data_IF_310569233602
#
_entry.id   IF_310569233602
#
_cell.length_a   1.000
_cell.length_b   1.000
_cell.length_c   1.000
_cell.angle_alpha   90.00
_cell.angle_beta   90.00
_cell.angle_gamma   90.00
#
_symmetry.space_group_name_H-M   'P 1'
#
loop_
_entity.id
_entity.type
_entity.pdbx_description
1 polymer ?
#
# COMPACT_ATOMS: atom_id res chain seq x y z
N UNK A 1 -3.33 62.82 36.56
CA UNK A 1 -2.75 62.09 36.51
C UNK A 1 -3.61 60.13 36.34
N UNK A 2 -3.50 60.22 34.92
CA UNK A 2 -3.58 59.01 34.01
C UNK A 2 -3.16 57.82 33.66
N UNK A 3 -3.29 56.65 34.73
CA UNK A 3 -2.65 55.34 34.89
C UNK A 3 -2.91 54.61 33.59
N UNK A 4 -2.12 54.44 33.16
CA UNK A 4 -1.99 53.60 31.62
C UNK A 4 -2.20 52.04 31.76
N UNK A 5 -2.83 51.67 31.43
CA UNK A 5 -3.36 49.93 31.93
C UNK A 5 -2.39 49.21 30.34
N UNK A 6 -0.84 48.87 30.96
CA UNK A 6 -0.52 47.71 29.41
C UNK A 6 -0.77 46.28 29.93
N UNK A 7 -1.68 46.04 28.59
CA UNK A 7 -2.43 45.13 28.12
C UNK A 7 -1.21 43.79 27.56
N UNK A 8 -0.89 42.81 28.22
CA UNK A 8 0.05 42.33 28.09
C UNK A 8 -0.73 41.22 26.89
N UNK A 9 -0.61 41.52 25.40
CA UNK A 9 -0.73 39.83 24.70
C UNK A 9 0.18 39.02 24.82
N UNK A 10 -0.41 38.16 25.19
CA UNK A 10 -0.26 36.54 25.21
C UNK A 10 -0.53 36.00 23.59
N UNK A 11 0.62 36.01 23.08
CA UNK A 11 1.14 35.49 21.78
C UNK A 11 0.80 33.98 22.37
N UNK A 12 -0.55 33.05 21.94
CA UNK A 12 -0.80 31.98 21.49
C UNK A 12 0.18 31.20 20.99
N UNK A 13 1.41 30.40 21.34
CA UNK A 13 1.92 29.67 20.14
C UNK A 13 1.18 28.54 19.88
N UNK A 14 1.08 29.05 18.51
CA UNK A 14 0.98 27.51 17.29
C UNK A 14 1.54 26.24 17.80
N UNK A 15 0.56 25.65 18.08
CA UNK A 15 1.20 24.54 18.44
C UNK A 15 1.83 23.83 17.01
N UNK A 16 3.05 23.31 17.04
CA UNK A 16 3.35 22.69 16.03
C UNK A 16 2.64 21.52 15.55
N UNK A 17 2.84 21.01 14.61
CA UNK A 17 2.55 20.03 14.02
C UNK A 17 3.37 18.78 14.66
N UNK A 18 2.81 17.29 15.34
CA UNK A 18 3.79 16.63 15.46
C UNK A 18 4.23 16.12 14.43
N UNK A 19 5.28 16.14 14.15
CA UNK A 19 6.43 15.15 13.27
C UNK A 19 6.79 14.18 13.94
N UNK A 20 5.96 12.86 12.46
CA UNK A 20 5.92 11.02 12.94
C UNK A 20 6.54 10.92 11.79
N UNK A 21 8.02 10.31 11.85
CA UNK A 21 8.38 9.56 10.69
C UNK A 21 8.56 7.74 11.17
N UNK A 22 7.65 7.10 10.18
CA UNK A 22 8.01 5.70 9.77
C UNK A 22 9.69 5.82 9.36
N UNK A 23 10.15 4.73 9.81
CA UNK A 23 11.17 3.79 9.11
C UNK A 23 11.13 2.37 9.16
N UNK A 24 11.45 1.96 7.72
CA UNK A 24 10.90 0.62 7.15
C UNK A 24 12.57 -0.06 6.87
N UNK A 25 13.03 -0.96 7.94
CA UNK A 25 14.62 -1.77 7.49
C UNK A 25 14.37 -2.08 6.12
N UNK A 26 14.86 -2.01 5.16
CA UNK A 26 15.09 -3.53 4.13
C UNK A 26 16.47 -3.89 3.81
N UNK A 27 17.20 -4.66 3.77
CA UNK A 27 17.86 -5.30 3.04
C UNK A 27 17.98 -5.84 2.40
N UNK A 28 19.13 -5.68 1.21
CA UNK A 28 19.15 -6.85 -0.05
C UNK A 28 19.21 -8.46 0.60
N UNK A 29 20.22 -8.53 1.30
CA UNK A 29 20.72 -9.80 1.66
C UNK A 29 19.41 -10.56 2.63
N UNK A 30 18.55 -11.12 2.08
CA UNK A 30 17.41 -12.28 3.07
C UNK A 30 17.96 -13.35 2.59
N UNK A 31 18.03 -14.48 3.53
CA UNK A 31 18.76 -15.57 3.76
C UNK A 31 17.64 -17.00 2.98
N UNK A 32 16.59 -16.74 4.31
CA UNK A 32 15.28 -17.34 4.46
C UNK A 32 14.74 -17.50 3.40
N UNK A 33 14.65 -16.31 2.00
CA UNK A 33 13.91 -16.35 1.10
C UNK A 33 14.09 -15.15 0.13
N UNK A 34 14.93 -15.59 -0.63
CA UNK A 34 15.66 -14.65 -1.60
C UNK A 34 14.90 -13.29 -2.13
N UNK A 35 15.23 -12.32 -2.74
CA UNK A 35 14.48 -11.26 -2.02
C UNK A 35 13.26 -10.80 -2.07
N UNK A 36 13.65 -11.67 -0.60
CA UNK A 36 12.11 -11.45 0.51
C UNK A 36 11.37 -10.39 0.36
N UNK A 37 11.74 -9.24 0.64
CA UNK A 37 11.41 -7.37 0.33
C UNK A 37 10.79 -7.21 -1.18
N UNK A 38 11.12 -7.63 -1.85
CA UNK A 38 10.94 -7.01 -3.14
C UNK A 38 10.07 -8.50 -4.15
N UNK A 39 9.86 -9.62 -3.26
CA UNK A 39 9.21 -10.75 -3.88
C UNK A 39 7.52 -10.38 -3.86
N UNK A 40 6.57 -10.48 -4.85
CA UNK A 40 5.37 -10.51 -5.09
C UNK A 40 4.78 -11.35 -3.82
N UNK A 41 3.86 -10.76 -3.12
CA UNK A 41 3.43 -11.14 -2.06
C UNK A 41 1.80 -10.44 -2.16
N UNK A 42 0.67 -11.33 -2.31
CA UNK A 42 -0.71 -10.74 -2.44
C UNK A 42 -0.97 -9.93 -3.90
N UNK A 43 -0.10 -9.91 -4.97
CA UNK A 43 -0.05 -9.14 -6.27
C UNK A 43 0.73 -7.80 -5.71
N UNK A 44 1.52 -7.70 -5.06
CA UNK A 44 2.56 -6.74 -4.71
C UNK A 44 3.75 -6.75 -4.10
N UNK A 45 4.69 -6.29 -4.02
CA UNK A 45 6.08 -5.79 -3.50
C UNK A 45 6.03 -6.67 -1.84
N UNK A 46 6.58 -7.52 -1.34
CA UNK A 46 6.03 -7.66 0.20
C UNK A 46 6.13 -6.02 1.03
N UNK A 47 7.30 -5.55 0.78
CA UNK A 47 7.61 -3.96 1.25
C UNK A 47 7.02 -3.15 0.95
N UNK A 48 5.68 -3.10 0.06
CA UNK A 48 4.52 -2.49 -0.41
C UNK A 48 3.83 -2.02 0.68
N UNK A 49 3.54 -3.30 1.81
CA UNK A 49 2.56 -3.21 2.42
C UNK A 49 2.73 -2.45 3.70
N UNK A 50 4.32 -2.26 4.00
CA UNK A 50 4.54 -1.58 5.61
C UNK A 50 4.72 -0.01 4.74
N UNK A 51 5.05 0.23 3.28
CA UNK A 51 5.25 1.70 2.79
C UNK A 51 3.55 2.31 2.49
N UNK A 52 2.56 1.12 2.21
CA UNK A 52 1.27 1.62 2.29
C UNK A 52 0.81 1.81 3.97
N UNK A 53 1.10 1.32 5.20
CA UNK A 53 0.64 1.12 5.84
C UNK A 53 1.45 3.12 6.56
N UNK A 54 2.52 3.35 6.60
CA UNK A 54 2.69 4.44 7.06
C UNK A 54 2.24 5.72 6.08
N UNK A 55 2.57 5.67 4.83
CA UNK A 55 1.52 6.49 4.05
C UNK A 55 0.03 6.79 4.11
N UNK A 56 -1.16 5.97 4.23
CA UNK A 56 -2.12 5.50 5.08
C UNK A 56 -2.35 6.26 6.04
N UNK A 57 -1.70 6.03 7.12
CA UNK A 57 -1.69 6.72 8.71
C UNK A 57 -1.95 8.23 8.59
N UNK A 58 -2.88 8.52 9.28
CA UNK A 58 -3.34 10.35 9.28
C UNK A 58 -2.10 10.73 10.35
N UNK A 59 -1.27 9.64 11.34
CA UNK A 59 -0.67 11.11 12.22
C UNK A 59 0.60 11.08 11.54
N UNK A 60 0.86 10.02 10.03
CA UNK A 60 2.46 10.19 9.76
C UNK A 60 2.30 11.12 9.29
N UNK A 61 4.11 12.11 9.15
CA UNK A 61 4.60 13.04 8.08
C UNK A 61 5.17 12.63 7.57
N UNK A 62 6.00 11.88 7.08
CA UNK A 62 7.40 10.87 6.48
C UNK A 62 7.30 9.38 6.55
N UNK A 63 7.67 8.91 5.35
CA UNK A 63 7.66 7.42 5.04
C UNK A 63 8.72 7.08 5.08
N UNK A 64 10.09 6.11 5.23
CA UNK A 64 10.78 6.44 4.93
C UNK A 64 11.29 4.71 4.69
N UNK A 65 12.32 4.48 3.71
CA UNK A 65 12.52 3.34 3.68
C UNK A 65 14.16 3.46 3.82
N UNK A 66 14.86 2.76 4.82
CA UNK A 66 15.94 2.45 4.67
C UNK A 66 16.79 1.09 4.01
N UNK A 67 17.63 1.13 3.39
CA UNK A 67 17.87 -0.19 2.37
C UNK A 67 19.11 -0.02 1.33
N UNK A 68 19.85 -0.82 1.69
CA UNK A 68 21.59 -1.00 1.04
C UNK A 68 21.11 -1.34 -0.53
N UNK A 69 20.31 -1.67 -0.80
CA UNK A 69 19.84 -2.38 -2.28
C UNK A 69 19.05 -1.17 -3.06
N UNK A 70 19.65 -1.12 -4.31
CA UNK A 70 19.14 -0.18 -5.07
C UNK A 70 17.72 -0.49 -6.10
N UNK A 71 17.69 -1.90 -5.95
CA UNK A 71 16.32 -2.05 -6.54
C UNK A 71 15.20 -2.06 -5.48
N UNK A 72 15.61 -2.41 -3.70
CA UNK A 72 14.62 -1.84 -2.98
C UNK A 72 14.20 -0.27 -2.88
N UNK A 73 14.98 0.00 -3.38
CA UNK A 73 15.28 1.54 -3.50
C UNK A 73 14.07 1.92 -3.94
N UNK A 74 14.38 1.88 -5.47
CA UNK A 74 13.63 1.92 -7.10
C UNK A 74 12.05 1.34 -6.71
N UNK A 75 11.71 0.55 -6.24
CA UNK A 75 10.46 -0.15 -5.97
C UNK A 75 10.31 0.51 -4.84
N UNK A 76 10.60 0.87 -3.81
CA UNK A 76 10.02 1.61 -2.31
C UNK A 76 9.49 3.18 -2.89
N UNK A 77 11.00 3.53 -4.04
CA UNK A 77 10.22 4.95 -4.61
C UNK A 77 8.71 5.11 -5.27
N UNK A 78 8.83 4.04 -5.88
CA UNK A 78 7.47 3.82 -7.15
C UNK A 78 6.15 3.97 -5.97
N UNK A 79 6.28 3.21 -4.72
CA UNK A 79 5.41 2.92 -4.10
C UNK A 79 5.52 4.35 -2.72
N UNK A 80 5.96 4.63 -3.01
CA UNK A 80 5.79 6.48 -2.34
C UNK A 80 6.38 6.81 -1.07
N UNK A 81 7.62 5.76 -0.75
CA UNK A 81 8.45 6.02 0.31
C UNK A 81 9.44 6.99 -0.46
N UNK A 82 9.75 7.31 0.79
CA UNK A 82 11.21 8.36 0.62
C UNK A 82 12.43 7.47 0.54
N UNK A 83 13.25 7.21 0.17
CA UNK A 83 14.80 6.59 -0.07
C UNK A 83 15.77 7.74 -0.29
N UNK A 84 16.34 8.47 0.94
CA UNK A 84 17.11 9.90 0.92
C UNK A 84 18.42 9.61 0.70
N UNK A 85 18.90 8.22 0.88
CA UNK A 85 20.34 7.92 0.64
C UNK A 85 20.20 6.17 0.45
N UNK A 86 21.20 5.68 0.13
CA UNK A 86 21.52 4.08 0.25
C UNK A 86 22.55 3.82 1.50
N UNK A 87 21.83 3.40 2.32
CA UNK A 87 22.18 2.68 3.69
C UNK A 87 23.71 2.18 3.62
N UNK A 88 24.51 2.35 4.59
CA UNK A 88 26.19 1.75 4.09
C UNK A 88 26.34 0.46 4.59
N UNK A 89 27.11 -0.19 4.00
CA UNK A 89 26.89 -1.61 4.15
C UNK A 89 27.50 -2.34 5.73
N UNK A 90 28.04 -0.99 6.26
CA UNK A 90 28.15 -1.64 7.93
C UNK A 90 27.14 -1.59 8.48
N UNK A 91 26.04 -1.12 7.98
CA UNK A 91 24.87 -1.36 8.61
C UNK A 91 23.71 -2.02 8.21
N UNK A 92 24.30 -2.94 7.16
CA UNK A 92 23.58 -4.05 6.46
C UNK A 92 24.11 -5.41 6.71
N UNK A 93 24.66 -5.67 7.50
CA UNK A 93 25.14 -7.04 7.77
C UNK A 93 24.16 -7.77 8.08
N UNK A 94 24.55 -9.48 8.45
CA UNK A 94 23.43 -10.09 8.40
C UNK A 94 23.18 -10.45 10.00
N UNK A 95 23.85 -9.75 11.27
CA UNK A 95 23.92 -9.53 12.12
C UNK A 95 23.82 -8.34 12.99
N UNK A 96 23.32 -7.46 11.85
CA UNK A 96 23.35 -5.68 12.20
C UNK A 96 21.86 -5.53 12.56
N UNK A 97 21.94 -5.14 14.45
CA UNK A 97 20.49 -4.68 14.78
C UNK A 97 19.86 -3.74 14.07
N UNK A 98 18.78 -3.38 14.45
CA UNK A 98 18.20 -2.27 14.05
C UNK A 98 18.42 -1.18 15.09
N UNK A 99 18.60 -0.91 16.05
CA UNK A 99 19.54 0.38 16.34
C UNK A 99 20.22 0.84 15.76
N UNK A 100 21.82 0.35 15.09
CA UNK A 100 22.72 1.35 14.45
C UNK A 100 21.96 2.07 13.22
N UNK A 101 21.01 0.93 12.37
CA UNK A 101 20.06 1.45 11.25
C UNK A 101 19.30 2.64 11.71
N UNK A 102 18.52 2.46 12.76
CA UNK A 102 17.78 4.03 13.24
C UNK A 102 18.62 4.73 13.52
N UNK A 103 19.79 5.05 14.12
CA UNK A 103 19.91 6.01 14.62
C UNK A 103 21.37 6.78 13.29
N UNK A 104 21.62 5.45 12.44
CA UNK A 104 22.06 6.31 11.01
C UNK A 104 20.94 6.92 10.26
N UNK A 105 19.65 6.63 9.92
CA UNK A 105 19.00 7.45 9.57
C UNK A 105 18.23 8.55 10.35
N UNK A 106 18.12 8.68 11.41
CA UNK A 106 18.13 9.97 12.36
C UNK A 106 19.23 11.02 12.41
N UNK A 107 20.12 10.59 12.40
CA UNK A 107 21.42 11.26 12.23
C UNK A 107 21.54 12.06 10.80
N UNK A 108 21.26 11.21 9.70
CA UNK A 108 21.17 11.54 8.47
C UNK A 108 20.62 12.53 8.26
N UNK A 109 18.98 12.65 8.71
CA UNK A 109 17.90 13.15 8.56
C UNK A 109 18.51 14.65 9.26
N UNK A 110 18.91 14.65 10.13
CA UNK A 110 19.28 15.55 11.31
C UNK A 110 20.28 16.89 10.31
N UNK A 111 21.53 15.87 9.85
CA UNK A 111 22.25 16.82 9.08
C UNK A 111 21.91 17.22 7.96
N UNK A 112 21.60 16.82 6.63
CA UNK A 112 21.33 16.47 5.91
C UNK A 112 20.29 17.30 5.58
N UNK A 113 18.90 16.79 6.19
CA UNK A 113 17.56 17.93 5.86
C UNK A 113 16.99 18.74 6.46
N UNK A 114 17.85 18.86 8.06
CA UNK A 114 17.62 19.59 9.43
C UNK A 114 16.31 19.19 10.11
N UNK A 115 16.16 17.75 10.22
CA UNK A 115 15.27 17.48 10.04
C UNK A 115 14.92 16.39 11.34
N UNK A 116 14.15 16.64 12.17
CA UNK A 116 14.11 16.05 13.68
C UNK A 116 12.51 15.73 13.94
N UNK A 117 12.55 14.14 14.04
CA UNK A 117 10.88 13.58 14.69
C UNK A 117 10.65 13.61 15.68
N UNK A 118 9.14 14.21 16.30
CA UNK A 118 8.83 13.75 17.88
C UNK A 118 8.16 12.52 18.22
N UNK A 119 8.40 11.69 17.07
CA UNK A 119 8.13 9.73 17.00
C UNK A 119 8.99 9.45 15.56
N UNK A 120 9.39 8.21 15.98
CA UNK A 120 9.69 7.26 15.28
C UNK A 120 9.26 6.16 15.18
N UNK A 121 8.26 5.90 14.30
CA UNK A 121 7.61 4.31 14.45
C UNK A 121 8.60 3.56 13.18
N UNK A 122 8.76 2.25 13.41
CA UNK A 122 9.23 0.99 13.04
C UNK A 122 8.54 0.48 12.65
N UNK A 123 8.23 -0.02 11.34
CA UNK A 123 7.46 -1.31 10.61
C UNK A 123 8.51 -2.12 10.24
N UNK A 124 8.45 -3.24 10.24
CA UNK A 124 9.36 -4.76 9.19
C UNK A 124 7.69 -5.04 8.27
N UNK A 125 8.82 -5.17 7.32
CA UNK A 125 8.31 -6.11 5.87
C UNK A 125 7.74 -7.42 5.98
N UNK A 126 8.47 -8.17 6.84
CA UNK A 126 8.00 -9.19 7.40
C UNK A 126 6.50 -9.94 8.08
N UNK A 127 6.08 -8.50 8.39
CA UNK A 127 4.72 -8.40 9.45
C UNK A 127 3.30 -7.43 8.17
N UNK A 128 3.43 -7.83 7.17
CA UNK A 128 2.80 -7.38 6.21
C UNK A 128 1.31 -7.10 6.31
N UNK A 129 0.99 -7.87 7.03
CA UNK A 129 -0.91 -8.08 7.88
C UNK A 129 -1.06 -7.15 8.84
N UNK A 130 -1.53 -5.81 8.62
CA UNK A 130 -1.41 -4.54 10.09
C UNK A 130 -2.75 -4.12 9.64
N UNK A 131 -3.60 -3.73 10.56
CA UNK A 131 -4.87 -3.38 10.74
C UNK A 131 -4.66 -1.86 10.36
N UNK A 132 -5.66 -1.50 9.65
CA UNK A 132 -5.69 0.16 9.31
C UNK A 132 -5.43 1.05 10.66
N UNK A 133 -5.93 1.14 11.55
CA UNK A 133 -5.22 2.53 12.51
C UNK A 133 -4.15 2.10 13.24
N UNK A 134 -3.52 0.48 12.96
CA UNK A 134 -2.45 0.35 14.08
C UNK A 134 -1.22 1.43 14.43
N UNK A 135 -1.16 2.35 13.00
CA UNK A 135 0.29 3.04 13.37
C UNK A 135 -0.48 4.67 14.28
N UNK A 136 -1.51 4.80 14.00
CA UNK A 136 -2.30 5.85 14.78
C UNK A 136 -3.11 5.79 15.89
N UNK A 137 -2.89 4.18 16.36
CA UNK A 137 -3.23 4.05 17.73
C UNK A 137 -2.05 3.94 18.66
N UNK A 138 -1.15 3.81 17.61
CA UNK A 138 0.16 3.20 18.79
C UNK A 138 0.70 4.69 18.92
N UNK A 139 1.09 5.61 18.09
CA UNK A 139 0.82 6.88 18.02
C UNK A 139 0.27 7.75 19.08
N UNK A 140 -0.96 7.70 19.32
CA UNK A 140 -1.77 8.35 20.04
C UNK A 140 -1.43 7.18 21.30
N UNK A 141 -1.30 6.28 21.38
CA UNK A 141 -1.04 5.88 22.70
C UNK A 141 0.62 6.68 23.68
N UNK A 142 1.45 6.66 22.35
CA UNK A 142 2.76 7.13 23.21
C UNK A 142 2.42 8.51 23.31
N UNK A 143 1.72 9.61 22.68
CA UNK A 143 1.72 10.59 22.88
C UNK A 143 0.64 10.95 24.11
N UNK A 144 -0.56 10.22 25.13
CA UNK A 144 -1.13 10.25 25.59
C UNK A 144 -0.20 9.48 26.98
N UNK A 145 0.73 9.21 26.81
CA UNK A 145 1.82 8.56 28.21
C UNK A 145 3.15 9.16 27.91
N UNK A 146 3.32 10.17 28.25
CA UNK A 146 4.24 11.36 28.52
C UNK A 146 5.45 10.74 29.49
N UNK A 147 5.58 9.54 30.03
CA UNK A 147 6.53 8.72 30.50
C UNK A 147 6.91 7.52 29.53
N UNK A 148 6.22 7.45 28.41
CA UNK A 148 6.54 6.36 28.09
C UNK A 148 7.84 6.39 26.87
N UNK A 149 8.65 5.51 26.77
CA UNK A 149 9.60 5.48 25.96
C UNK A 149 9.50 5.28 24.81
N UNK A 150 8.68 3.79 24.75
CA UNK A 150 7.55 3.37 23.14
C UNK A 150 6.50 2.59 23.89
N UNK A 151 5.73 2.49 22.44
CA UNK A 151 5.24 1.82 22.35
C UNK A 151 5.15 0.26 21.32
N UNK A 152 4.42 -1.21 21.97
CA UNK A 152 5.10 -2.26 21.22
C UNK A 152 4.07 -2.90 20.66
N UNK A 153 3.76 -3.24 19.41
CA UNK A 153 2.53 -4.25 19.16
C UNK A 153 2.99 -5.26 19.49
N UNK A 154 2.17 -6.00 20.54
CA UNK A 154 1.82 -6.89 20.94
C UNK A 154 0.33 -8.01 20.52
N UNK A 155 0.83 -9.90 20.88
CA UNK A 155 -0.63 -10.31 20.98
C UNK A 155 -0.75 -11.22 22.29
N UNK A 156 -1.83 -11.63 22.13
CA UNK A 156 -2.13 -12.64 23.65
C UNK A 156 -1.03 -13.70 22.83
N UNK A 157 -0.47 -14.12 23.63
CA UNK A 157 0.25 -15.50 23.33
C UNK A 157 -0.46 -16.76 23.31
N UNK A 158 -0.06 -17.29 21.69
CA UNK A 158 -0.84 -18.67 21.60
C UNK A 158 -0.33 -19.73 22.22
N UNK A 159 0.80 -20.00 22.33
CA UNK A 159 1.35 -20.89 23.04
C UNK A 159 2.45 -20.11 24.78
N UNK A 160 1.05 -20.64 25.82
CA UNK A 160 1.90 -19.83 27.05
C UNK A 160 3.13 -20.16 27.28
N UNK A 161 4.25 -19.38 27.88
CA UNK A 161 5.06 -19.78 28.11
C UNK A 161 5.37 -19.99 29.54
N UNK A 162 4.66 -20.66 30.39
CA UNK A 162 4.66 -20.97 31.91
C UNK A 162 4.42 -22.56 31.24
N UNK A 163 4.22 -23.14 30.08
CA UNK A 163 4.17 -24.65 29.60
C UNK A 163 5.57 -24.58 28.18
N UNK A 164 6.25 -24.03 28.57
CA UNK A 164 7.61 -23.92 27.68
C UNK A 164 8.53 -24.71 28.59
N UNK A 165 9.32 -25.60 27.72
CA UNK A 165 10.30 -26.31 28.26
C UNK A 165 12.03 -25.98 27.66
N UNK A 166 13.14 -26.10 28.09
CA UNK A 166 14.32 -26.26 27.62
C UNK A 166 15.33 -27.26 27.85
N UNK A 167 15.52 -27.85 26.90
CA UNK A 167 16.53 -29.20 27.30
C UNK A 167 17.91 -28.91 28.49
N UNK A 168 18.09 -29.32 29.62
CA UNK A 168 19.06 -28.66 30.50
C UNK A 168 20.43 -29.78 29.46
N UNK A 169 21.56 -29.30 30.30
CA UNK A 169 23.07 -30.34 29.83
C UNK A 169 22.53 -32.05 30.30
N UNK A 170 21.92 -32.18 31.00
CA UNK A 170 21.88 -33.47 31.24
C UNK A 170 20.73 -34.14 30.49
N UNK A 171 19.87 -33.55 29.20
CA UNK A 171 18.87 -34.02 28.85
C UNK A 171 17.52 -34.00 29.37
N UNK A 172 17.85 -33.43 30.51
CA UNK A 172 15.84 -33.58 31.12
C UNK A 172 15.45 -32.11 30.34
N UNK A 173 13.81 -32.20 30.82
CA UNK A 173 13.00 -31.10 30.73
C UNK A 173 13.39 -30.20 31.95
N UNK A 174 13.33 -28.78 31.85
CA UNK A 174 13.13 -28.42 32.69
C UNK A 174 12.31 -26.73 32.09
N UNK A 175 11.68 -26.11 33.27
CA UNK A 175 10.48 -25.56 32.43
C UNK A 175 11.03 -23.77 32.46
N UNK A 176 10.93 -23.03 31.45
CA UNK A 176 11.65 -22.01 30.86
C UNK A 176 11.14 -20.62 31.61
N UNK A 177 10.13 -20.65 32.61
CA UNK A 177 9.61 -19.73 33.48
C UNK A 177 8.89 -20.49 34.64
N UNK A 178 9.26 -20.18 35.82
CA UNK A 178 8.43 -20.96 36.79
C UNK A 178 7.82 -19.52 37.80
N UNK A 179 6.34 -19.99 38.17
CA UNK A 179 5.24 -19.07 38.68
C UNK A 179 5.75 -19.39 40.26
N UNK A 180 6.02 -17.98 41.21
CA UNK A 180 5.93 -18.07 42.34
C UNK A 180 5.21 -18.74 43.02
N UNK A 181 5.08 -19.86 44.00
CA UNK A 181 4.17 -20.19 44.72
C UNK A 181 2.81 -21.65 43.52
N UNK A 182 3.86 -21.57 43.19
CA UNK A 182 2.44 -22.69 42.03
C UNK A 182 3.95 -23.38 41.77
N UNK A 183 4.02 -24.85 41.95
CA UNK A 183 4.36 -26.14 41.36
C UNK A 183 3.71 -26.63 40.06
N UNK A 184 4.11 -27.00 39.35
CA UNK A 184 4.34 -27.77 38.30
C UNK A 184 3.06 -26.65 37.10
N UNK A 185 3.45 -25.48 37.55
CA UNK A 185 2.71 -24.29 36.52
C UNK A 185 2.01 -25.02 35.05
N UNK A 186 3.07 -25.92 34.45
CA UNK A 186 3.17 -26.38 33.06
C UNK A 186 1.84 -27.50 32.81
N UNK A 187 1.05 -27.86 34.22
CA UNK A 187 0.01 -28.56 34.37
C UNK A 187 -0.95 -28.01 34.46
N UNK A 188 -1.31 -26.92 34.80
CA UNK A 188 -2.30 -26.36 34.97
C UNK A 188 -3.30 -25.76 33.52
N UNK A 189 -4.50 -26.07 33.95
CA UNK A 189 -5.47 -25.32 32.48
C UNK A 189 -5.26 -23.47 32.19
N UNK A 190 -4.79 -23.55 31.07
CA UNK A 190 -4.60 -21.96 30.79
C UNK A 190 -5.40 -21.09 31.11
N UNK A 191 -6.20 -20.72 31.63
CA UNK A 191 -7.13 -19.88 32.46
C UNK A 191 -6.73 -19.52 33.95
N UNK A 192 -6.13 -20.41 34.14
CA UNK A 192 -5.34 -20.45 35.50
C UNK A 192 -4.12 -19.43 35.79
N UNK A 193 -3.30 -20.04 34.21
CA UNK A 193 -1.98 -19.52 34.27
C UNK A 193 -2.03 -17.72 34.31
N UNK A 194 -1.18 -16.86 34.26
CA UNK A 194 -1.15 -15.37 33.97
C UNK A 194 -1.19 -15.05 32.66
N UNK A 195 -2.67 -13.94 32.26
CA UNK A 195 -1.94 -13.64 30.97
C UNK A 195 -1.07 -13.22 30.37
N UNK A 196 -0.08 -13.81 29.40
CA UNK A 196 1.03 -13.30 28.76
C UNK A 196 0.79 -13.22 27.54
N UNK A 197 1.73 -12.17 26.81
CA UNK A 197 1.87 -11.22 25.72
C UNK A 197 3.11 -11.99 24.76
N UNK A 198 3.32 -11.77 23.59
CA UNK A 198 4.26 -12.06 22.70
C UNK A 198 4.25 -10.71 21.90
N UNK A 199 5.53 -10.59 21.21
CA UNK A 199 5.94 -9.30 20.57
C UNK A 199 5.79 -9.86 19.35
N UNK A 200 5.31 -8.51 18.83
CA UNK A 200 4.85 -8.77 16.96
C UNK A 200 5.85 -7.77 16.24
N UNK A 201 5.74 -8.54 15.29
CA UNK A 201 6.31 -7.07 13.95
C UNK A 201 5.74 -6.17 13.47
N UNK A 202 4.58 -5.98 13.89
CA UNK A 202 3.76 -5.03 13.58
C UNK A 202 4.69 -3.75 13.58
N UNK A 203 4.64 -3.35 14.64
CA UNK A 203 4.51 -1.78 14.68
C UNK A 203 5.61 -1.72 16.38
N UNK A 204 6.48 -0.55 16.38
CA UNK A 204 6.69 -0.02 17.73
C UNK A 204 7.15 1.38 17.21
N UNK A 205 6.37 2.10 18.31
CA UNK A 205 6.34 3.76 18.25
C UNK A 205 7.19 4.37 19.56
N UNK A 206 8.19 4.86 18.55
CA UNK A 206 9.27 5.35 19.83
C UNK A 206 9.71 6.85 20.04
N UNK A 207 9.99 7.52 20.72
CA UNK A 207 10.48 8.26 21.40
C UNK A 207 12.15 8.47 20.96
N UNK A 208 12.44 9.94 19.87
CA UNK A 208 14.03 9.73 19.30
C UNK A 208 15.09 9.99 20.61
N UNK A 209 14.98 9.92 21.09
CA UNK A 209 15.33 10.17 22.34
C UNK A 209 16.05 8.83 23.05
N UNK A 210 14.87 7.92 23.15
CA UNK A 210 15.30 6.54 23.30
C UNK A 210 16.39 6.02 22.14
N UNK A 211 16.31 6.03 21.09
CA UNK A 211 16.93 5.82 19.85
C UNK A 211 18.76 6.30 20.21
N UNK A 212 18.64 7.89 20.11
CA UNK A 212 19.76 8.52 19.80
C UNK A 212 20.40 8.80 21.69
N UNK A 213 19.88 8.83 22.86
CA UNK A 213 20.65 9.20 23.67
C UNK A 213 20.38 7.51 25.13
N UNK A 214 19.63 7.08 24.81
CA UNK A 214 19.44 5.72 26.00
C UNK A 214 20.09 4.69 25.08
N UNK A 215 20.68 5.11 23.82
CA UNK A 215 21.18 3.46 22.92
C UNK A 215 20.08 2.58 22.90
N UNK A 216 18.91 2.57 22.52
CA UNK A 216 17.40 1.44 23.02
C UNK A 216 16.56 1.55 22.16
N UNK A 217 15.96 0.47 21.22
CA UNK A 217 14.49 0.28 20.79
C UNK A 217 14.05 0.79 21.67
N UNK A 218 13.32 0.58 22.49
CA UNK A 218 12.76 0.36 23.56
C UNK A 218 12.38 1.19 24.92
N UNK A 219 13.33 1.57 24.94
CA UNK A 219 13.82 1.94 26.43
C UNK A 219 13.20 0.99 27.56
N UNK A 220 12.91 1.64 28.92
CA UNK A 220 12.57 1.07 29.80
C UNK A 220 10.89 0.79 30.07
N UNK A 221 10.15 2.06 30.07
CA UNK A 221 8.73 1.89 29.86
C UNK A 221 8.22 1.80 28.86
N UNK A 222 7.69 0.33 28.39
CA UNK A 222 7.44 0.45 27.10
C UNK A 222 5.60 -0.26 27.79
N UNK A 223 4.78 0.52 26.80
CA UNK A 223 3.49 0.81 26.56
C UNK A 223 3.11 -0.05 25.92
N UNK A 224 1.79 -1.50 25.93
CA UNK A 224 1.39 -2.33 25.09
C UNK A 224 0.22 -1.66 23.81
N UNK A 225 0.64 -2.19 22.58
CA UNK A 225 -0.75 -1.91 21.39
C UNK A 225 -1.36 -3.32 21.74
N UNK A 226 -1.92 -4.08 22.08
CA UNK A 226 -2.63 -5.30 21.49
C UNK A 226 -3.10 -5.03 20.46
N UNK A 227 -2.45 -6.07 19.80
CA UNK A 227 -3.56 -6.71 18.45
C UNK A 227 -4.21 -7.73 18.47
N UNK A 228 -5.22 -8.03 17.16
CA UNK A 228 -5.64 -9.05 16.87
C UNK A 228 -5.48 -10.35 16.78
N UNK A 229 -5.36 -11.42 17.20
CA UNK A 229 -4.39 -12.84 17.00
C UNK A 229 -4.52 -13.04 15.50
N UNK A 230 -6.13 -12.59 14.52
CA UNK A 230 -6.00 -13.05 13.35
C UNK A 230 -5.46 -11.57 12.50
N UNK A 231 -4.49 -10.70 12.91
CA UNK A 231 -3.37 -10.44 12.24
C UNK A 231 -1.91 -10.68 12.20
N UNK A 232 -1.67 -11.76 13.53
CA UNK A 232 -0.52 -12.10 13.64
C UNK A 232 0.15 -12.88 12.24
N UNK A 233 1.09 -12.79 11.70
CA UNK A 233 2.11 -13.13 10.70
C UNK A 233 3.19 -12.13 10.72
N UNK A 234 4.58 -13.35 10.83
CA UNK A 234 5.41 -12.77 10.35
C UNK A 234 6.31 -13.78 9.91
N UNK A 235 6.86 -13.04 8.58
CA UNK A 235 7.35 -14.28 7.38
C UNK A 235 8.57 -14.59 7.08
N UNK A 236 8.87 -15.79 7.79
CA UNK A 236 10.13 -16.28 8.28
C UNK A 236 10.62 -17.45 6.74
N UNK A 237 9.92 -18.07 6.67
CA UNK A 237 10.06 -19.32 5.45
C UNK A 237 8.86 -19.18 4.48
N UNK A 238 8.99 -20.24 3.47
CA UNK A 238 7.67 -20.13 2.43
C UNK A 238 6.50 -20.45 3.12
N UNK A 239 6.31 -21.34 3.85
CA UNK A 239 5.11 -22.14 4.55
C UNK A 239 4.78 -20.57 5.01
N UNK A 240 5.59 -19.72 5.82
CA UNK A 240 4.25 -18.79 6.50
C UNK A 240 3.98 -17.75 5.26
N UNK A 241 4.96 -17.74 4.18
CA UNK A 241 4.69 -16.94 2.80
C UNK A 241 3.17 -17.63 2.41
N UNK A 242 3.20 -18.57 1.96
CA UNK A 242 1.43 -19.31 1.73
C UNK A 242 0.16 -18.75 2.52
N UNK A 243 0.43 -19.22 3.88
CA UNK A 243 0.00 -18.87 4.50
C UNK A 243 -0.93 -17.32 4.91
N UNK A 244 0.27 -16.64 4.63
CA UNK A 244 -0.55 -15.08 5.05
C UNK A 244 -0.91 -14.55 3.58
N UNK A 245 -0.44 -15.05 2.18
CA UNK A 245 -0.99 -14.78 1.27
C UNK A 245 -2.70 -15.48 0.93
N UNK A 246 -2.58 -16.47 1.70
CA UNK A 246 -4.00 -17.14 1.93
C UNK A 246 -4.95 -16.00 2.61
N UNK A 247 -4.34 -15.35 3.92
CA UNK A 247 -4.95 -15.05 5.06
C UNK A 247 -5.59 -13.41 4.26
N UNK A 248 -4.37 -12.88 3.55
CA UNK A 248 -4.75 -11.74 2.77
C UNK A 248 -5.76 -12.16 1.00
N UNK A 249 -5.49 -12.87 1.08
CA UNK A 249 -6.61 -12.78 0.26
C UNK A 249 -8.10 -13.27 0.22
N UNK A 250 -8.25 -14.15 1.05
CA UNK A 250 -9.25 -14.93 1.69
C UNK A 250 -10.23 -14.25 2.94
N UNK A 251 -9.13 -13.70 4.01
CA UNK A 251 -9.21 -13.46 5.20
C UNK A 251 -10.50 -12.62 5.41
N UNK A 252 -11.00 -11.88 3.91
CA UNK A 252 -11.88 -10.58 4.20
C UNK A 252 -11.49 -9.89 5.75
N UNK A 253 -10.00 -9.00 6.08
CA UNK A 253 -9.11 -8.70 6.92
C UNK A 253 -9.55 -7.38 6.56
N UNK A 254 -9.76 -6.14 7.86
CA UNK A 254 -9.73 -4.95 7.63
C UNK A 254 -8.54 -4.46 8.01
N UNK A 255 -7.60 -4.79 6.86
CA UNK A 255 -6.19 -4.30 6.72
C UNK A 255 -5.85 -3.27 5.97
N UNK A 256 -4.39 -2.61 6.14
CA UNK A 256 -4.02 -1.90 5.14
C UNK A 256 -3.45 -2.69 3.53
N UNK A 257 -3.85 -2.40 2.92
CA UNK A 257 -3.28 -2.65 1.55
C UNK A 257 -2.62 -1.58 0.83
N UNK A 258 -1.76 -1.96 -0.05
CA UNK A 258 -0.85 -1.47 -0.81
C UNK A 258 -1.66 -0.74 -2.27
N UNK A 259 -2.28 0.59 -1.68
CA UNK A 259 -2.02 1.01 -2.59
C UNK A 259 -1.58 1.60 -3.84
N UNK A 260 -1.34 1.33 -5.04
CA UNK A 260 -0.46 1.91 -6.25
C UNK A 260 -0.39 3.49 -5.89
N UNK A 261 0.61 4.38 -5.58
CA UNK A 261 0.68 5.94 -5.93
C UNK A 261 -0.59 6.05 -7.09
N UNK A 262 -1.27 6.36 -6.41
CA UNK A 262 -2.73 6.88 -7.63
C UNK A 262 -1.75 8.15 -8.72
N UNK A 263 -1.72 7.65 -9.81
CA UNK A 263 -0.78 8.89 -10.92
C UNK A 263 -2.12 9.76 -11.36
N UNK A 264 -1.37 10.99 -11.23
CA UNK A 264 -2.78 12.11 -11.63
C UNK A 264 -2.64 11.73 -13.14
N UNK A 265 -3.75 12.57 -14.25
CA UNK A 265 -3.55 12.37 -15.63
C UNK A 265 -2.33 12.97 -15.87
N UNK A 266 -2.12 12.20 -17.48
CA UNK A 266 -0.27 12.66 -17.52
C UNK A 266 -0.46 14.31 -18.02
N UNK A 267 0.32 15.12 -17.94
CA UNK A 267 0.33 16.29 -18.44
C UNK A 267 -0.04 16.41 -20.44
N UNK A 268 0.48 15.30 -20.73
CA UNK A 268 -0.20 15.36 -22.13
C UNK A 268 -0.96 13.85 -22.33
N UNK A 269 -1.71 13.72 -22.67
CA UNK A 269 -2.99 12.67 -23.31
C UNK A 269 -2.84 12.33 -24.64
N UNK A 270 -2.44 11.41 -25.35
CA UNK A 270 -2.05 11.35 -26.48
C UNK A 270 -2.97 10.55 -26.97
N UNK A 271 -3.36 9.27 -26.46
CA UNK A 271 -3.69 8.29 -26.65
C UNK A 271 -5.07 8.24 -24.93
N UNK A 272 -6.53 7.64 -25.48
CA UNK A 272 -7.19 6.83 -24.83
C UNK A 272 -7.66 5.59 -25.14
N UNK A 273 -7.06 4.48 -24.21
CA UNK A 273 -7.54 2.87 -24.60
C UNK A 273 -8.44 2.64 -23.67
N UNK A 274 -9.15 1.80 -24.09
CA UNK A 274 -10.65 0.89 -23.48
C UNK A 274 -10.84 -0.19 -23.62
N UNK A 275 -11.08 -0.98 -22.85
CA UNK A 275 -12.15 -2.23 -22.97
C UNK A 275 -13.45 -1.78 -23.43
N UNK A 276 -14.18 -2.34 -23.75
CA UNK A 276 -15.80 -3.01 -24.65
C UNK A 276 -16.61 -3.17 -23.25
N UNK A 277 -16.70 -4.40 -23.07
CA UNK A 277 -17.53 -5.05 -22.17
C UNK A 277 -17.31 -4.83 -20.65
N UNK A 278 -18.03 -3.88 -19.95
CA UNK A 278 -17.84 -3.71 -18.31
C UNK A 278 -17.45 -2.03 -18.86
N UNK A 279 -16.86 -1.47 -19.77
CA UNK A 279 -16.70 -0.32 -20.05
C UNK A 279 -17.73 0.46 -20.41
N UNK A 280 -17.77 0.34 -21.76
CA UNK A 280 -18.82 0.70 -23.03
C UNK A 280 -20.42 0.37 -22.85
N UNK A 281 -20.43 -1.26 -21.96
CA UNK A 281 -21.49 -1.73 -21.70
C UNK A 281 -22.33 -1.95 -20.23
N UNK A 282 -22.82 -2.75 -19.63
CA UNK A 282 -22.64 -3.07 -18.38
C UNK A 282 -22.26 -4.23 -18.46
N UNK A 283 -21.73 -4.74 -19.07
CA UNK A 283 -20.96 -6.52 -18.78
C UNK A 283 -22.31 -7.99 -19.09
N UNK A 284 -23.25 -7.06 -19.53
CA UNK A 284 -24.79 -7.76 -19.56
C UNK A 284 -24.86 -8.26 -21.15
N UNK A 285 -25.06 -9.49 -21.63
CA UNK A 285 -25.37 -10.12 -22.61
C UNK A 285 -26.91 -10.58 -23.03
N UNK A 286 -27.75 -10.31 -23.95
CA UNK A 286 -28.48 -11.03 -23.99
C UNK A 286 -28.13 -12.03 -25.38
N UNK A 287 -28.86 -13.61 -24.87
CA UNK A 287 -28.18 -14.66 -26.01
C UNK A 287 -29.63 -14.91 -26.52
N UNK A 288 -30.04 -15.26 -27.52
CA UNK A 288 -31.18 -15.75 -27.90
C UNK A 288 -31.11 -17.29 -28.70
N UNK A 289 -32.21 -17.97 -29.04
CA UNK A 289 -32.38 -19.13 -28.71
C UNK A 289 -31.24 -19.76 -30.13
N UNK A 290 -30.74 -18.97 -30.92
CA UNK A 290 -29.81 -19.27 -31.98
C UNK A 290 -28.43 -18.88 -31.95
N UNK A 291 -28.14 -18.03 -30.43
CA UNK A 291 -27.57 -17.86 -30.17
C UNK A 291 -26.61 -16.71 -30.25
N UNK A 292 -27.41 -15.80 -31.17
CA UNK A 292 -27.20 -14.45 -31.60
C UNK A 292 -27.31 -13.60 -30.04
N UNK A 293 -25.99 -12.76 -29.87
CA UNK A 293 -25.70 -11.99 -28.63
C UNK A 293 -26.47 -10.58 -29.22
N UNK A 294 -27.22 -9.57 -27.94
CA UNK A 294 -27.22 -8.30 -27.94
C UNK A 294 -26.85 -7.72 -26.74
N UNK A 295 -26.08 -6.33 -26.91
CA UNK A 295 -25.77 -5.44 -26.06
C UNK A 295 -26.53 -4.31 -25.87
N UNK A 296 -26.35 -4.03 -24.32
CA UNK A 296 -27.08 -2.53 -24.08
C UNK A 296 -25.77 -1.55 -24.02
N UNK A 297 -25.72 -0.23 -25.09
CA UNK A 297 -24.48 0.86 -24.56
C UNK A 297 -25.35 2.09 -24.68
N UNK A 298 -24.66 3.09 -23.87
CA UNK A 298 -25.32 3.92 -23.67
C UNK A 298 -25.20 5.17 -24.82
N UNK A 299 -26.00 6.04 -25.22
CA UNK A 299 -25.64 6.88 -26.42
C UNK A 299 -24.93 8.21 -26.09
N UNK A 300 -24.92 8.65 -24.27
CA UNK A 300 -24.01 9.85 -23.78
C UNK A 300 -22.68 9.57 -23.77
N UNK A 301 -22.34 8.15 -23.75
CA UNK A 301 -20.83 7.73 -24.01
C UNK A 301 -20.16 7.47 -25.15
N UNK A 302 -21.07 7.45 -26.62
CA UNK A 302 -20.61 7.45 -27.88
C UNK A 302 -20.49 9.11 -28.10
N UNK A 303 -21.43 9.89 -27.55
CA UNK A 303 -21.69 11.79 -27.69
C UNK A 303 -20.03 12.24 -27.19
N UNK A 304 -19.60 11.89 -25.94
CA UNK A 304 -18.58 12.13 -24.82
C UNK A 304 -17.29 12.06 -25.89
N UNK A 305 -17.40 10.70 -26.39
CA UNK A 305 -15.61 10.18 -27.29
C UNK A 305 -15.87 11.10 -28.28
N UNK A 306 -17.15 11.76 -28.93
CA UNK A 306 -16.72 12.57 -30.77
C UNK A 306 -16.21 13.78 -30.28
N UNK A 307 -16.98 14.58 -28.89
CA UNK A 307 -16.47 15.67 -28.11
C UNK A 307 -15.46 15.45 -27.79
N UNK A 308 -14.75 14.86 -26.94
CA UNK A 308 -13.47 14.60 -26.69
C UNK A 308 -12.92 14.43 -27.81
N UNK A 309 -12.33 13.90 -28.87
CA UNK A 309 -11.53 14.07 -30.15
C UNK A 309 -11.87 15.11 -30.73
N UNK A 310 -12.90 15.88 -31.09
CA UNK A 310 -13.02 17.07 -31.75
C UNK A 310 -12.38 18.59 -30.92
N UNK A 311 -12.62 18.20 -29.81
CA UNK A 311 -11.69 19.21 -28.52
C UNK A 311 -10.38 18.97 -28.68
N UNK A 312 -9.49 17.97 -28.19
CA UNK A 312 -8.89 17.62 -27.86
C UNK A 312 -7.51 17.00 -28.96
N UNK A 313 -8.55 16.43 -29.86
CA UNK A 313 -7.51 15.34 -30.69
C UNK A 313 -6.80 14.47 -30.17
N UNK A 314 -7.66 13.95 -29.07
CA UNK A 314 -6.88 12.64 -28.37
C UNK A 314 -7.19 11.18 -29.29
N UNK A 315 -6.17 10.80 -29.90
CA UNK A 315 -6.56 9.39 -29.92
C UNK A 315 -7.35 8.29 -29.12
N UNK A 316 -8.46 7.56 -29.87
CA UNK A 316 -9.26 6.80 -28.98
C UNK A 316 -9.08 5.42 -29.51
N UNK A 317 -8.93 3.99 -28.69
CA UNK A 317 -9.10 2.74 -29.24
C UNK A 317 -9.75 1.72 -28.20
N UNK A 318 -10.74 0.92 -28.74
CA UNK A 318 -11.04 -0.19 -28.17
C UNK A 318 -10.20 -1.35 -28.43
N UNK A 319 -9.99 -1.97 -27.24
CA UNK A 319 -9.14 -2.88 -26.95
C UNK A 319 -9.85 -4.32 -26.33
N UNK A 320 -10.66 -5.20 -27.16
CA UNK A 320 -11.19 -6.37 -26.06
C UNK A 320 -10.99 -7.72 -26.23
N UNK A 321 -10.98 -8.65 -25.46
CA UNK A 321 -10.78 -9.96 -25.63
C UNK A 321 -12.04 -10.41 -26.71
N UNK A 322 -12.94 -9.88 -26.54
CA UNK A 322 -14.46 -10.61 -26.97
C UNK A 322 -14.32 -10.38 -28.53
N UNK A 323 -14.71 -11.64 -29.39
CA UNK A 323 -14.82 -12.03 -31.13
C UNK A 323 -16.04 -12.04 -31.53
N UNK A 324 -16.92 -11.52 -30.47
CA UNK A 324 -17.98 -11.53 -31.18
C UNK A 324 -18.66 -10.27 -32.49
N UNK A 325 -19.31 -10.48 -33.44
CA UNK A 325 -19.62 -9.00 -34.49
C UNK A 325 -20.10 -7.76 -34.03
N UNK A 326 -20.78 -7.94 -32.56
CA UNK A 326 -21.64 -6.76 -31.47
C UNK A 326 -20.52 -5.80 -31.60
N UNK A 327 -19.33 -5.83 -30.97
CA UNK A 327 -18.31 -4.94 -30.94
C UNK A 327 -17.63 -3.99 -31.68
N UNK A 328 -17.25 -4.86 -32.76
CA UNK A 328 -17.24 -3.99 -34.51
C UNK A 328 -18.61 -3.73 -34.48
N UNK A 329 -19.53 -3.80 -34.66
CA UNK A 329 -20.51 -3.27 -35.22
C UNK A 329 -20.68 -1.63 -34.06
N UNK A 330 -20.74 -1.86 -33.34
CA UNK A 330 -20.98 -0.50 -32.32
C UNK A 330 -19.78 0.27 -32.28
N UNK A 331 -19.02 -0.24 -32.38
CA UNK A 331 -17.14 0.58 -32.90
C UNK A 331 -17.67 1.53 -33.97
N UNK A 332 -17.76 0.84 -35.09
CA UNK A 332 -17.95 1.35 -36.49
C UNK A 332 -18.66 2.54 -36.09
N UNK A 333 -20.31 2.34 -35.55
CA UNK A 333 -21.15 3.17 -35.70
C UNK A 333 -20.59 4.66 -34.62
N UNK A 334 -19.78 4.20 -33.56
CA UNK A 334 -18.77 5.10 -32.90
C UNK A 334 -17.73 5.88 -33.71
N UNK A 335 -17.47 4.98 -34.76
CA UNK A 335 -16.06 6.23 -35.45
C UNK A 335 -14.94 5.72 -34.68
N UNK A 336 -14.65 4.34 -33.76
CA UNK A 336 -13.69 4.61 -33.00
C UNK A 336 -13.04 3.29 -33.48
N UNK A 337 -11.89 3.67 -33.73
CA UNK A 337 -10.86 2.28 -33.96
C UNK A 337 -10.57 0.97 -32.96
N UNK A 338 -10.73 -0.07 -33.38
CA UNK A 338 -11.04 -1.21 -32.30
C UNK A 338 -10.04 -2.15 -32.72
N UNK A 339 -9.28 -3.27 -31.44
CA UNK A 339 -8.98 -4.40 -31.89
C UNK A 339 -9.62 -5.21 -31.00
N UNK A 340 -10.05 -6.42 -31.77
CA UNK A 340 -10.79 -7.72 -31.05
C UNK A 340 -10.16 -8.87 -31.07
N UNK A 341 -10.80 -9.67 -29.95
CA UNK A 341 -10.48 -11.11 -30.02
C UNK A 341 -8.56 -11.02 -29.93
N UNK A 342 -8.38 -10.06 -28.78
CA UNK A 342 -6.98 -10.17 -28.20
C UNK A 342 -7.02 -10.82 -27.07
N UNK A 343 -6.35 -11.87 -26.87
CA UNK A 343 -6.19 -12.57 -25.81
C UNK A 343 -5.15 -12.11 -24.89
N UNK A 344 -3.94 -11.49 -25.18
CA UNK A 344 -2.60 -10.48 -24.55
C UNK A 344 -2.87 -9.01 -24.81
N UNK A 345 -3.52 -8.30 -24.08
CA UNK A 345 -3.99 -7.26 -23.85
C UNK A 345 -2.86 -6.29 -23.56
N UNK A 346 -1.78 -6.18 -22.77
CA UNK A 346 -0.62 -6.17 -22.92
C UNK A 346 0.58 -6.07 -23.80
N UNK A 347 0.25 -7.36 -24.65
CA UNK A 347 1.52 -7.10 -25.88
C UNK A 347 0.70 -6.47 -26.83
N UNK A 348 -0.52 -6.39 -26.93
CA UNK A 348 -0.97 -5.75 -28.11
C UNK A 348 -1.07 -4.50 -27.94
N UNK A 349 -1.19 -3.79 -26.58
CA UNK A 349 -0.87 -2.53 -26.83
C UNK A 349 0.25 -2.04 -26.55
N UNK A 350 1.15 -2.66 -26.45
CA UNK A 350 2.50 -2.21 -26.41
C UNK A 350 2.91 -1.94 -28.03
N UNK A 351 2.71 -3.20 -28.67
CA UNK A 351 2.87 -2.86 -30.10
C UNK A 351 2.19 -1.90 -30.78
N UNK A 352 1.37 -1.64 -30.64
CA UNK A 352 0.28 -0.50 -30.90
C UNK A 352 0.95 0.95 -30.68
N UNK A 353 1.25 1.54 -29.53
CA UNK A 353 1.58 2.16 -29.27
C UNK A 353 3.14 2.77 -29.77
N UNK A 354 3.76 1.41 -29.96
CA UNK A 354 5.09 1.16 -30.63
C UNK A 354 4.81 1.64 -32.04
N UNK A 355 3.94 0.95 -33.17
CA UNK A 355 3.33 1.57 -34.21
C UNK A 355 2.63 3.14 -34.36
N UNK A 356 2.31 3.04 -33.49
CA UNK A 356 1.50 4.78 -33.67
C UNK A 356 3.05 5.80 -33.36
N UNK A 357 3.93 5.53 -32.90
CA UNK A 357 5.21 6.18 -32.14
C UNK A 357 4.40 7.10 -30.95
N UNK A 358 3.48 6.72 -30.03
CA UNK A 358 3.06 7.30 -28.70
C UNK A 358 3.50 6.42 -27.25
N UNK A 359 4.35 7.61 -26.85
CA UNK A 359 4.54 6.96 -24.93
C UNK A 359 3.80 6.57 -24.33
N UNK A 360 3.79 5.17 -24.10
CA UNK A 360 2.93 4.91 -22.65
C UNK A 360 3.02 5.98 -21.83
N UNK A 361 3.70 6.75 -21.42
CA UNK A 361 3.19 7.67 -20.26
C UNK A 361 2.27 8.52 -20.97
N UNK A 362 2.27 8.89 -21.91
CA UNK A 362 1.10 9.67 -22.45
C UNK A 362 -0.32 9.25 -22.80
N UNK A 363 -0.60 7.87 -22.31
CA UNK A 363 -1.35 7.11 -22.38
C UNK A 363 -2.42 7.33 -21.05
N UNK A 364 -3.86 7.20 -21.09
CA UNK A 364 -4.71 6.88 -20.43
C UNK A 364 -5.82 5.15 -20.83
N UNK A 365 -5.88 4.69 -20.17
CA UNK A 365 -6.08 2.87 -19.76
C UNK A 365 -7.20 2.70 -19.17
N UNK A 366 -8.54 2.62 -19.77
CA UNK A 366 -9.98 2.44 -19.08
C UNK A 366 -9.96 0.75 -19.13
N UNK A 367 -10.45 -0.20 -17.66
CA UNK A 367 -10.61 -1.45 -17.78
C UNK A 367 -11.52 -1.63 -16.67
N UNK A 368 -11.88 -2.63 -16.44
CA UNK A 368 -13.24 -3.12 -15.40
C UNK A 368 -12.52 -4.41 -14.88
N UNK A 369 -11.77 -5.36 -15.55
CA UNK A 369 -11.78 -6.94 -15.40
C UNK A 369 -10.32 -7.09 -15.14
N UNK A 370 -10.25 -8.20 -14.44
CA UNK A 370 -8.66 -8.62 -13.81
C UNK A 370 -7.79 -8.91 -15.82
N UNK A 371 -8.41 -9.32 -16.27
CA UNK A 371 -8.14 -9.32 -17.78
C UNK A 371 -7.15 -7.66 -18.26
N UNK A 372 -7.29 -6.69 -17.71
CA UNK A 372 -7.03 -5.41 -17.93
C UNK A 372 -6.17 -4.96 -17.32
N UNK A 373 -5.90 -5.21 -15.86
CA UNK A 373 -4.57 -5.62 -15.29
C UNK A 373 -3.42 -5.26 -15.53
N UNK A 374 -2.79 -6.30 -16.79
CA UNK A 374 -1.31 -6.51 -17.30
C UNK A 374 -1.27 -4.83 -18.02
N UNK A 375 -2.25 -4.30 -18.51
CA UNK A 375 -2.21 -2.94 -19.28
C UNK A 375 -1.60 -1.70 -18.25
N UNK A 376 -2.69 -1.98 -16.94
CA UNK A 376 -1.89 -0.52 -15.88
C UNK A 376 -0.78 -0.25 -15.63
N UNK A 377 0.36 -1.09 -15.76
CA UNK A 377 1.45 -0.77 -15.34
C UNK A 377 2.01 0.49 -16.50
N UNK A 378 1.26 -0.04 -17.88
CA UNK A 378 2.25 0.33 -19.00
C UNK A 378 2.15 1.75 -19.42
N UNK A 379 0.71 2.11 -18.78
CA UNK A 379 0.15 3.52 -19.21
C UNK A 379 0.84 4.76 -18.24
N UNK A 380 0.38 5.47 -19.03
CA UNK A 380 0.55 6.81 -17.89
C UNK A 380 -0.61 7.05 -16.87
N UNK A 381 -1.80 6.61 -17.03
CA UNK A 381 -2.93 6.49 -16.18
C UNK A 381 -3.72 5.51 -16.71
N UNK A 382 -4.08 4.46 -15.59
CA UNK A 382 -5.19 3.62 -15.23
C UNK A 382 -6.82 3.98 -14.77
N UNK A 383 -7.68 3.97 -15.17
CA UNK A 383 -9.01 4.45 -14.91
C UNK A 383 -9.61 3.21 -14.52
N UNK A 384 -10.56 3.16 -13.65
CA UNK A 384 -11.90 2.06 -13.83
C UNK A 384 -12.94 3.01 -13.31
N UNK A 385 -14.21 1.83 -13.86
CA UNK A 385 -15.70 2.40 -13.96
C UNK A 385 -15.81 1.92 -12.41
N UNK A 386 -16.76 3.03 -11.97
CA UNK A 386 -17.16 2.38 -9.88
C UNK A 386 -17.84 0.53 -9.77
N UNK A 387 -18.25 0.12 -10.81
CA UNK A 387 -18.72 -0.84 -10.74
C UNK A 387 -17.73 -2.74 -11.32
N UNK A 388 -15.92 -1.75 -10.87
CA UNK A 388 -15.23 -2.71 -11.90
C UNK A 388 -15.11 -4.24 -10.45
N UNK A 389 -14.60 -4.85 -10.84
CA UNK A 389 -13.56 -6.26 -10.35
C UNK A 389 -13.18 -5.30 -8.92
N UNK A 390 -13.24 -5.50 -7.96
CA UNK A 390 -12.54 -5.34 -6.64
C UNK A 390 -10.92 -5.14 -6.65
N UNK A 391 -10.81 -6.17 -7.50
CA UNK A 391 -8.67 -6.32 -7.53
C UNK A 391 -8.32 -5.07 -8.40
N UNK A 392 -9.30 -4.34 -9.83
CA UNK A 392 -9.28 -3.19 -10.56
C UNK A 392 -9.41 -2.04 -10.42
N UNK A 393 -10.67 -2.02 -8.93
CA UNK A 393 -10.40 -0.66 -8.50
C UNK A 393 -9.56 -0.44 -7.10
N UNK A 394 -8.72 -0.99 -6.84
CA UNK A 394 -7.67 -0.68 -5.96
C UNK A 394 -6.77 -0.81 -7.05
N UNK A 395 -5.97 -1.04 -8.28
CA UNK A 395 -5.19 -1.51 -8.73
C UNK A 395 -5.32 -0.03 -9.81
N UNK A 396 -6.33 0.65 -9.80
CA UNK A 396 -6.87 1.87 -10.73
C UNK A 396 -6.25 3.34 -9.68
N UNK A 397 -5.33 3.99 -10.37
CA UNK A 397 -5.46 5.54 -10.53
C UNK A 397 -6.71 6.47 -10.14
N UNK A 398 -7.61 6.42 -11.17
CA UNK A 398 -8.78 6.85 -11.04
C UNK A 398 -9.90 6.10 -11.15
N UNK A 399 -10.45 6.03 -10.34
CA UNK A 399 -11.94 5.33 -10.02
C UNK A 399 -13.28 6.44 -10.55
N UNK A 400 -14.04 6.21 -11.23
CA UNK A 400 -15.45 6.79 -12.14
C UNK A 400 -16.09 6.44 -10.97
N UNK A 401 -17.53 7.97 -10.91
CA UNK A 401 -18.51 8.02 -9.82
C UNK A 401 -19.14 6.83 -11.26
N UNK A 402 -19.55 6.93 -12.06
CA UNK A 402 -20.72 5.98 -13.21
C UNK A 402 -19.69 4.80 -13.15
N UNK A 403 -20.71 3.64 -13.25
CA UNK A 403 -21.09 2.63 -13.89
C UNK A 403 -20.12 2.30 -15.12
N UNK A 404 -19.79 1.00 -15.70
CA UNK A 404 -19.54 0.70 -16.86
C UNK A 404 -21.35 1.09 -17.56
N UNK A 405 -20.94 1.24 -19.12
CA UNK A 405 -22.20 1.28 -19.97
C UNK A 405 -23.72 2.07 -19.27
N UNK A 406 -23.23 2.81 -18.01
CA UNK A 406 -24.17 3.73 -17.49
C UNK A 406 -23.54 5.27 -17.35
N UNK A 407 -22.74 5.74 -18.46
CA UNK A 407 -21.94 7.06 -18.53
C UNK A 407 -20.74 7.46 -17.66
N UNK A 408 -20.00 6.22 -17.64
CA UNK A 408 -18.45 6.25 -17.07
C UNK A 408 -17.17 7.21 -18.17
N UNK A 409 -17.80 6.21 -19.54
CA UNK A 409 -16.82 7.34 -20.47
C UNK A 409 -17.29 8.49 -20.80
N UNK A 410 -18.64 9.13 -20.75
CA UNK A 410 -19.21 10.31 -20.82
C UNK A 410 -18.13 11.21 -19.48
N UNK A 411 -18.62 10.94 -18.37
CA UNK A 411 -17.99 10.96 -17.10
C UNK A 411 -16.18 11.49 -17.40
N UNK A 412 -15.48 10.55 -17.71
CA UNK A 412 -13.90 10.23 -18.47
C UNK A 412 -14.03 11.17 -19.69
N UNK A 413 -14.90 11.77 -20.28
CA UNK A 413 -14.50 12.65 -21.77
C UNK A 413 -14.73 13.90 -21.05
N UNK A 414 -15.58 14.28 -20.40
CA UNK A 414 -15.69 15.30 -19.66
C UNK A 414 -14.58 15.38 -18.56
N UNK A 415 -13.64 14.74 -17.70
CA UNK A 415 -12.65 14.74 -17.04
C UNK A 415 -11.65 15.00 -17.56
N UNK A 416 -11.49 14.59 -19.32
CA UNK A 416 -10.55 14.43 -20.15
C UNK A 416 -10.46 16.34 -21.09
N UNK A 417 -11.69 16.54 -21.25
CA UNK A 417 -11.82 17.90 -21.69
C UNK A 417 -11.61 19.08 -20.71
N UNK A 418 -11.86 19.07 -19.67
CA UNK A 418 -11.19 19.90 -18.43
C UNK A 418 -9.43 19.63 -18.08
N UNK A 419 -9.54 18.64 -18.00
CA UNK A 419 -8.07 18.89 -18.05
C UNK A 419 -6.83 19.48 -19.02
N UNK A 420 -7.28 19.03 -20.30
CA UNK A 420 -6.65 19.69 -21.47
C UNK A 420 -6.92 20.92 -21.37
N UNK A 421 -8.27 21.78 -21.46
CA UNK A 421 -8.57 23.14 -21.48
C UNK A 421 -7.55 23.70 -20.39
N UNK A 422 -7.13 23.51 -19.20
CA UNK A 422 -6.50 23.68 -17.73
C UNK A 422 -5.39 23.71 -18.25
N UNK A 423 -4.66 23.10 -19.29
CA UNK A 423 -3.33 22.57 -19.50
C UNK A 423 -2.91 23.87 -20.94
N UNK A 424 -4.01 24.76 -21.79
CA UNK A 424 -4.05 25.30 -22.75
C UNK A 424 -3.81 26.90 -21.85
N UNK A 425 -4.24 26.78 -21.23
CA UNK A 425 -4.89 28.37 -20.36
C UNK A 425 -3.48 28.56 -18.96
#
# INVERSE_FOLDING_TARGET
MAVGRRGSFSMKKKKSKIEVLVIIPARGGSKSIPQKNIRSFAGHPLIAYSIAAGLQARTVTRTLVSTDDEEIARISREYGAEVPFIRPAKYSQDNTLDLPVFQHSLNWLATEQNYRPDVVVQLRPTSPVRPRNCIDDAVKILLDHSQADSVRGVVVAGQNPYKMWHINPEGKLAPVIKVKGVEEAYNFPRQELPNVFWQTGHIDAIRPNVILEKNSMSGRNIWPLVIDPLYTVDIDTLLDWENAERLVKYGNLDMVFPGKVKRNLPKKVEMLVMDFDGVLTDDRVWVDEDGHEMIAALRSDALGLRILREKTGIKVLVLSREANPVVAARCRKMNVPFLQGVMDKAAVLLETLHKEGIDPANVVYVGNDIVDLPCFPIVGCAIAPANSYPLVLQQADIVLEKNGGQGAIRELSDLLISHFENLVC
#
